data_IF_124473981461
#
_entry.id   IF_124473981461
#
_cell.length_a   1.000
_cell.length_b   1.000
_cell.length_c   1.000
_cell.angle_alpha   90.00
_cell.angle_beta   90.00
_cell.angle_gamma   90.00
#
_symmetry.space_group_name_H-M   'P 1'
#
loop_
_entity.id
_entity.type
_entity.pdbx_description
1 polymer ?
#
# COMPACT_ATOMS: atom_id res chain seq x y z
N UNK A 1 3.43 8.15 45.98
CA UNK A 1 4.31 7.54 44.45
C UNK A 1 3.11 8.92 43.76
N UNK A 2 3.63 9.62 42.80
CA UNK A 2 2.77 10.41 42.20
C UNK A 2 3.14 10.30 40.91
N UNK A 3 1.94 9.52 40.03
CA UNK A 3 1.78 9.69 38.94
C UNK A 3 2.59 11.13 37.31
N UNK A 4 3.28 10.33 36.62
CA UNK A 4 4.03 11.40 35.87
C UNK A 4 2.83 11.63 34.70
N UNK A 5 2.53 12.93 34.43
CA UNK A 5 1.97 13.27 33.10
C UNK A 5 2.38 12.79 31.82
N UNK A 6 1.41 12.53 31.44
CA UNK A 6 2.22 11.83 29.76
C UNK A 6 2.50 13.59 28.84
N UNK A 7 2.75 13.39 27.91
CA UNK A 7 3.25 14.70 27.58
C UNK A 7 2.02 14.92 26.25
N UNK A 8 1.31 16.16 26.67
CA UNK A 8 0.33 16.46 25.86
C UNK A 8 0.45 17.00 24.33
N UNK A 9 0.32 16.04 23.36
CA UNK A 9 0.18 16.09 21.47
C UNK A 9 0.11 17.68 21.64
N UNK A 10 1.04 18.19 21.21
CA UNK A 10 1.08 19.69 20.31
C UNK A 10 -0.01 19.88 19.17
N UNK A 11 -0.75 20.80 20.02
CA UNK A 11 -1.76 21.77 19.12
C UNK A 11 -0.97 22.60 18.56
N UNK A 12 -0.56 22.25 17.01
CA UNK A 12 -0.55 23.16 16.32
C UNK A 12 -1.15 24.12 15.71
N UNK A 13 -1.33 25.37 16.79
CA UNK A 13 -2.44 26.49 16.07
C UNK A 13 -2.15 26.98 14.83
N UNK A 14 -3.10 26.95 14.11
CA UNK A 14 -3.03 27.43 12.19
C UNK A 14 -2.96 28.49 11.76
N UNK A 15 -2.68 29.39 12.66
CA UNK A 15 -2.91 31.00 12.23
C UNK A 15 -1.91 30.86 10.59
N UNK A 16 -3.17 31.45 9.46
CA UNK A 16 -2.94 32.02 8.33
C UNK A 16 -1.93 31.99 7.82
N UNK A 17 -1.91 31.59 6.31
CA UNK A 17 -1.74 31.80 4.97
C UNK A 17 -2.74 31.37 3.68
N UNK A 18 -2.86 32.56 2.95
CA UNK A 18 -4.12 32.04 1.97
C UNK A 18 -3.45 30.93 1.12
N UNK A 19 -2.68 30.67 0.49
CA UNK A 19 -1.90 31.17 -1.33
C UNK A 19 -0.22 29.74 -0.86
N UNK A 20 -0.80 28.79 0.22
CA UNK A 20 0.22 27.84 0.01
C UNK A 20 -0.40 26.41 0.21
N UNK A 21 -0.60 24.87 -0.41
CA UNK A 21 -0.73 23.99 -0.65
C UNK A 21 -0.35 23.21 0.80
N UNK A 22 -1.13 23.19 1.82
CA UNK A 22 -1.69 22.32 3.17
C UNK A 22 -0.23 21.39 3.02
N UNK A 23 0.97 20.58 2.77
CA UNK A 23 1.28 19.06 2.68
C UNK A 23 1.56 19.23 4.50
N UNK A 24 0.47 18.37 5.02
CA UNK A 24 0.26 17.52 6.03
C UNK A 24 1.25 16.63 6.22
N UNK A 25 2.63 16.25 6.79
CA UNK A 25 3.44 15.24 6.90
C UNK A 25 2.46 14.61 8.38
N UNK A 26 1.74 13.29 8.06
CA UNK A 26 1.03 11.88 8.94
C UNK A 26 2.52 11.39 9.07
N UNK A 27 2.76 11.50 10.87
CA UNK A 27 3.65 10.08 11.04
C UNK A 27 2.90 8.83 11.14
N UNK A 28 3.07 8.38 10.11
CA UNK A 28 3.12 7.03 9.96
C UNK A 28 3.94 6.09 10.21
N UNK A 29 3.97 5.03 11.09
CA UNK A 29 5.19 4.00 10.76
C UNK A 29 6.02 3.52 9.86
N UNK A 30 6.78 4.09 9.41
CA UNK A 30 7.61 3.82 8.40
C UNK A 30 7.73 2.13 7.68
N UNK A 31 7.18 1.14 8.60
CA UNK A 31 6.62 0.25 8.10
C UNK A 31 5.79 -0.14 7.04
N UNK A 32 4.58 0.99 6.41
CA UNK A 32 3.49 0.91 5.73
C UNK A 32 4.38 1.48 4.52
N UNK A 33 5.27 2.47 4.52
CA UNK A 33 5.62 3.38 3.24
C UNK A 33 7.20 3.16 2.82
N UNK A 34 7.82 2.88 3.46
CA UNK A 34 9.36 2.67 3.58
C UNK A 34 10.02 0.91 3.43
N UNK A 35 9.06 0.29 3.72
CA UNK A 35 9.51 -1.14 3.37
C UNK A 35 8.62 -1.68 1.80
N UNK A 36 7.97 -1.10 0.64
CA UNK A 36 7.68 -1.29 -0.25
C UNK A 36 8.54 -0.47 -1.49
N UNK A 37 9.16 -1.44 -2.25
CA UNK A 37 9.18 -1.23 -3.26
C UNK A 37 8.74 -0.35 -4.36
N UNK A 38 8.95 0.40 -5.03
CA UNK A 38 8.54 1.56 -6.22
C UNK A 38 7.50 0.57 -7.10
N UNK A 39 8.06 -0.51 -7.68
CA UNK A 39 6.30 -1.49 -8.11
C UNK A 39 5.54 -1.98 -7.19
N UNK A 40 5.79 -2.66 -6.16
CA UNK A 40 4.81 -3.23 -5.20
C UNK A 40 3.88 -1.91 -4.72
N UNK A 41 4.38 -0.57 -4.30
CA UNK A 41 3.78 0.72 -3.95
C UNK A 41 2.99 0.98 -5.24
N UNK A 42 3.30 0.91 -6.83
CA UNK A 42 2.70 0.77 -8.23
C UNK A 42 1.50 0.50 -8.08
N UNK A 43 1.84 -1.26 -7.42
CA UNK A 43 0.75 -2.10 -8.11
C UNK A 43 -0.06 -1.89 -6.46
N UNK A 44 0.30 -1.87 -5.62
CA UNK A 44 -0.78 -1.64 -4.79
C UNK A 44 -1.56 -0.44 -5.10
N UNK A 45 -1.59 0.78 -5.19
CA UNK A 45 -2.10 1.47 -5.28
C UNK A 45 -3.02 1.60 -6.72
N UNK A 46 -2.29 1.01 -7.59
CA UNK A 46 -3.52 0.51 -9.19
C UNK A 46 -4.38 -0.53 -8.19
N UNK A 47 -4.24 -1.41 -7.57
CA UNK A 47 -4.92 -2.35 -7.11
C UNK A 47 -6.22 -1.22 -6.32
N UNK A 48 -5.84 -0.74 -5.05
CA UNK A 48 -6.88 0.65 -4.60
C UNK A 48 -7.76 1.25 -5.35
N UNK A 49 -6.91 2.05 -6.64
CA UNK A 49 -7.60 2.82 -7.43
C UNK A 49 -9.06 1.91 -7.92
N UNK A 50 -7.98 0.74 -8.83
CA UNK A 50 -9.38 -0.21 -9.75
C UNK A 50 -10.60 -0.49 -8.07
N UNK A 51 -9.81 -1.01 -7.20
CA UNK A 51 -11.29 -1.27 -6.05
C UNK A 51 -11.64 -2.60 -6.28
N UNK A 52 -11.92 -2.85 -4.92
CA UNK A 52 -12.07 -4.78 -5.16
C UNK A 52 -13.28 -5.36 -5.44
N UNK A 53 -14.19 -4.55 -5.80
CA UNK A 53 -15.49 -4.94 -6.49
C UNK A 53 -14.85 -4.57 -8.37
N UNK A 54 -14.21 -4.27 -9.04
CA UNK A 54 -13.90 -4.52 -10.04
C UNK A 54 -12.55 -5.49 -10.31
N UNK A 55 -12.12 -6.27 -9.67
CA UNK A 55 -10.75 -6.98 -9.95
C UNK A 55 -11.47 -8.50 -9.68
N UNK A 56 -11.88 -8.55 -11.52
CA UNK A 56 -12.02 -9.85 -12.54
C UNK A 56 -11.02 -10.31 -12.69
N UNK A 57 -11.08 -12.00 -12.92
CA UNK A 57 -10.27 -12.63 -13.47
C UNK A 57 -9.71 -12.18 -15.07
N UNK A 58 -10.06 -11.26 -15.69
CA UNK A 58 -10.08 -10.46 -16.81
C UNK A 58 -8.66 -9.57 -16.81
N UNK A 59 -9.00 -8.95 -15.61
CA UNK A 59 -7.86 -7.80 -14.90
C UNK A 59 -6.91 -8.24 -13.93
N UNK A 60 -6.99 -9.44 -13.46
CA UNK A 60 -5.61 -10.53 -12.65
C UNK A 60 -4.96 -11.11 -13.94
N UNK A 61 -5.65 -11.52 -15.03
CA UNK A 61 -4.68 -11.76 -15.78
C UNK A 61 -3.71 -10.50 -17.47
N UNK A 62 -4.70 -9.62 -17.12
CA UNK A 62 -3.71 -8.80 -17.65
C UNK A 62 -2.64 -7.82 -17.15
N UNK A 63 -3.07 -8.02 -15.60
CA UNK A 63 -2.09 -7.81 -15.02
C UNK A 63 -0.98 -8.56 -14.38
N UNK A 64 -1.12 -9.92 -14.67
CA UNK A 64 -0.60 -11.14 -14.62
C UNK A 64 0.60 -11.35 -15.93
N UNK A 65 0.26 -10.70 -17.01
CA UNK A 65 0.99 -10.45 -18.35
C UNK A 65 2.16 -9.21 -18.05
N UNK A 66 1.68 -8.24 -17.56
CA UNK A 66 2.38 -7.07 -17.20
C UNK A 66 3.91 -7.13 -16.28
N UNK A 67 3.58 -8.15 -15.22
CA UNK A 67 4.68 -7.97 -14.27
C UNK A 67 5.24 -9.30 -14.16
N UNK A 68 6.68 -8.94 -14.09
CA UNK A 68 7.24 -10.23 -13.78
C UNK A 68 7.21 -11.01 -12.71
N UNK A 69 7.55 -12.40 -12.70
CA UNK A 69 7.46 -13.24 -11.91
C UNK A 69 8.22 -12.72 -10.17
N UNK A 70 9.38 -12.51 -10.66
CA UNK A 70 10.23 -12.01 -9.32
C UNK A 70 9.67 -10.66 -8.70
N UNK A 71 8.63 -9.59 -9.70
CA UNK A 71 8.15 -8.70 -8.96
C UNK A 71 6.73 -9.13 -7.90
N UNK A 72 6.27 -9.69 -9.02
CA UNK A 72 4.91 -10.59 -7.96
C UNK A 72 5.25 -11.42 -6.39
N UNK A 73 6.41 -11.73 -6.71
CA UNK A 73 6.70 -12.24 -5.61
C UNK A 73 7.44 -11.68 -4.31
N UNK A 74 8.06 -10.51 -4.80
CA UNK A 74 8.51 -9.45 -4.37
C UNK A 74 6.80 -8.29 -3.73
N UNK A 75 6.29 -8.45 -4.13
CA UNK A 75 4.99 -7.55 -3.56
C UNK A 75 4.79 -8.27 -3.02
N UNK A 76 4.11 -9.91 -2.72
CA UNK A 76 3.23 -10.50 -2.04
C UNK A 76 4.52 -10.26 -0.47
N UNK A 77 5.47 -10.60 -0.45
CA UNK A 77 6.73 -10.52 0.81
C UNK A 77 6.68 -9.32 1.35
N UNK A 78 6.66 -7.95 0.64
CA UNK A 78 6.45 -6.53 0.71
C UNK A 78 5.31 -6.19 1.45
N UNK A 79 3.87 -6.53 0.95
CA UNK A 79 2.70 -6.13 1.05
C UNK A 79 2.08 -6.85 2.46
N UNK A 80 2.69 -7.65 3.02
CA UNK A 80 2.02 -8.49 4.20
C UNK A 80 1.25 -7.24 5.24
N UNK A 81 1.41 -6.00 5.50
CA UNK A 81 0.88 -5.08 6.50
C UNK A 81 -0.05 -4.38 5.47
N UNK A 82 -0.44 -3.96 4.05
CA UNK A 82 -1.49 -3.79 3.08
C UNK A 82 -2.51 -4.44 3.46
N UNK A 83 -3.57 -3.70 3.14
CA UNK A 83 -5.45 -3.66 3.69
C UNK A 83 -5.55 -5.04 2.78
N UNK A 84 -6.52 -5.94 3.51
CA UNK A 84 -6.53 -7.76 3.40
C UNK A 84 -6.71 -8.21 2.26
N UNK A 85 -7.75 -7.07 1.25
CA UNK A 85 -8.11 -7.66 0.17
C UNK A 85 -6.88 -7.43 -0.96
N UNK A 86 -6.29 -6.44 -0.48
CA UNK A 86 -4.83 -6.28 -1.54
C UNK A 86 -3.95 -7.06 -1.17
N UNK A 87 -3.87 -7.62 -0.08
CA UNK A 87 -2.87 -8.76 0.00
C UNK A 87 -3.55 -9.94 -1.00
N UNK A 88 -4.63 -10.49 -0.18
CA UNK A 88 -5.47 -11.57 -1.13
C UNK A 88 -5.46 -11.01 -2.49
N UNK A 89 -5.55 -10.36 -2.95
CA UNK A 89 -5.46 -9.91 -4.53
C UNK A 89 -4.21 -10.33 -5.20
N UNK A 90 -2.87 -9.53 -4.48
CA UNK A 90 -1.35 -10.10 -4.75
C UNK A 90 -1.33 -11.84 -5.11
N UNK A 91 -1.67 -12.21 -3.59
CA UNK A 91 -1.19 -13.96 -3.77
C UNK A 91 -2.24 -14.42 -4.70
N UNK A 92 -3.51 -14.21 -5.01
CA UNK A 92 -4.32 -14.51 -6.62
C UNK A 92 -3.65 -14.58 -7.49
N UNK A 93 -3.04 -13.28 -7.84
CA UNK A 93 -1.65 -13.19 -9.10
C UNK A 93 -0.59 -14.00 -9.04
N UNK A 94 -0.18 -13.78 -7.89
CA UNK A 94 1.04 -14.99 -7.61
C UNK A 94 0.40 -16.76 -8.33
N UNK A 95 -0.57 -17.25 -7.75
CA UNK A 95 -0.98 -18.51 -8.37
C UNK A 95 -1.14 -18.49 -9.63
N UNK A 96 -2.02 -17.20 -9.98
CA UNK A 96 -2.21 -17.09 -11.54
C UNK A 96 -1.05 -17.13 -12.36
N UNK A 97 0.27 -16.33 -11.85
CA UNK A 97 1.35 -16.24 -12.74
C UNK A 97 2.51 -17.87 -12.79
N UNK A 98 1.54 -18.48 -11.49
CA UNK A 98 2.56 -20.22 -11.46
C UNK A 98 1.94 -20.59 -12.76
N UNK A 99 0.42 -20.63 -13.18
CA UNK A 99 0.02 -21.54 -13.79
C UNK A 99 0.37 -21.19 -14.99
N UNK A 100 0.37 -19.75 -15.66
CA UNK A 100 1.25 -19.26 -16.73
C UNK A 100 2.37 -19.94 -17.06
N UNK A 101 3.29 -19.86 -16.30
CA UNK A 101 4.85 -20.39 -16.77
C UNK A 101 5.09 -21.93 -16.53
N UNK A 102 4.16 -22.83 -16.53
CA UNK A 102 4.23 -24.15 -16.28
C UNK A 102 3.53 -24.48 -17.86
#
# INVERSE_FOLDING_TARGET
MPVLPTPLRPQVDFSLCPLGGHLSFKHRSNKETTALSYETALLVQALKTLGQDRIDDNVLHALCEKIEPKDITRAVREAQYVTSWVYATLRRLAAEKERSHA
#
